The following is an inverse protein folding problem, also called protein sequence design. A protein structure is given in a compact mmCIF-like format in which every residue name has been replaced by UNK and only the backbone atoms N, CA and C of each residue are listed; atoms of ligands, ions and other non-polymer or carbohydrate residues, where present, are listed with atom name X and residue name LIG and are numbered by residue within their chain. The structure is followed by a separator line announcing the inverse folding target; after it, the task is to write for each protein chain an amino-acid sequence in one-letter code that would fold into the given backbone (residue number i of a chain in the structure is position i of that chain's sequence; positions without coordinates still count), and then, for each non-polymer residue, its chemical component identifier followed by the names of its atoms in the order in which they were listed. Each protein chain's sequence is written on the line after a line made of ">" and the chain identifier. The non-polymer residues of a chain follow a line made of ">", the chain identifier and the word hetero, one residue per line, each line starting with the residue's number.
data_IF_033997264549
#
_entry.id   IF_033997264549
#
_cell.length_a   1.000
_cell.length_b   1.000
_cell.length_c   1.000
_cell.angle_alpha   90.00
_cell.angle_beta   90.00
_cell.angle_gamma   90.00
#
_symmetry.space_group_name_H-M   'P 1'
#
loop_
_entity.id
_entity.type
_entity.pdbx_description
1 polymer ?
#
# COMPACT_ATOMS: atom_id res chain seq x y z
N UNK A 1 5.55 14.61 -13.24
CA UNK A 1 5.34 13.50 -11.94
C UNK A 1 6.81 12.75 -11.84
N UNK A 2 6.88 12.99 -10.88
CA UNK A 2 8.36 11.87 -10.21
C UNK A 2 8.06 11.29 -9.34
N UNK A 3 8.35 9.99 -9.15
CA UNK A 3 8.26 8.80 -8.25
C UNK A 3 9.83 8.71 -7.73
N UNK A 4 9.92 9.08 -6.43
CA UNK A 4 11.08 8.53 -5.28
C UNK A 4 11.04 8.22 -4.02
N UNK A 5 11.94 7.85 -3.26
CA UNK A 5 11.86 7.78 -2.24
C UNK A 5 11.60 8.69 -1.17
N UNK A 6 10.88 7.87 -0.44
CA UNK A 6 10.51 8.70 0.88
C UNK A 6 11.11 9.35 1.61
N UNK A 7 11.26 10.70 2.43
CA UNK A 7 11.85 11.29 3.48
C UNK A 7 11.01 11.46 4.44
N UNK A 8 12.36 11.33 5.74
CA UNK A 8 10.64 12.45 6.54
C UNK A 8 10.10 13.41 6.75
N UNK A 9 10.43 14.10 5.84
CA UNK A 9 10.17 15.53 5.67
C UNK A 9 8.76 15.11 5.47
N UNK A 10 8.33 14.23 4.31
CA UNK A 10 7.13 13.67 3.51
C UNK A 10 5.87 13.92 4.28
N UNK A 11 6.47 13.21 5.86
CA UNK A 11 5.32 12.44 6.35
C UNK A 11 3.79 13.83 7.08
N UNK A 12 4.14 15.07 7.15
CA UNK A 12 3.39 15.55 6.99
C UNK A 12 2.35 15.84 5.55
N UNK A 13 2.87 15.53 4.49
CA UNK A 13 2.06 15.56 3.25
C UNK A 13 0.80 14.16 3.35
N UNK A 14 2.26 12.84 3.20
CA UNK A 14 1.91 11.58 4.05
C UNK A 14 0.35 11.64 4.56
N UNK A 15 0.67 12.02 5.74
CA UNK A 15 -0.79 12.35 7.23
C UNK A 15 -2.28 12.66 5.98
N UNK A 16 -1.67 14.01 5.34
CA UNK A 16 -2.73 14.48 4.97
C UNK A 16 -3.20 14.12 3.88
N UNK A 17 -2.39 12.96 3.00
CA UNK A 17 -3.09 12.15 1.89
C UNK A 17 -4.02 11.30 2.53
N UNK A 18 -3.78 10.71 3.62
CA UNK A 18 -4.40 9.69 4.61
C UNK A 18 -5.66 9.67 5.63
N UNK A 19 -5.60 10.98 5.79
CA UNK A 19 -6.66 11.75 6.74
C UNK A 19 -8.35 11.23 6.44
N UNK A 20 -8.37 11.57 4.98
CA UNK A 20 -9.75 11.25 4.92
C UNK A 20 -10.15 9.96 4.14
N UNK A 21 -8.75 9.47 4.30
CA UNK A 21 -9.38 7.38 4.57
C UNK A 21 -9.52 7.03 5.46
N UNK A 22 -9.04 7.85 6.97
CA UNK A 22 -9.66 7.40 8.01
C UNK A 22 -10.96 7.89 8.71
N UNK A 23 -10.93 9.59 8.51
CA UNK A 23 -12.44 10.19 8.62
C UNK A 23 -13.55 9.92 7.86
N UNK A 24 -12.81 9.73 6.51
CA UNK A 24 -14.81 9.26 5.73
C UNK A 24 -15.02 8.27 4.97
N UNK A 25 -13.77 7.38 4.98
CA UNK A 25 -14.17 5.91 4.39
C UNK A 25 -14.03 5.02 5.34
N UNK A 26 -14.44 3.49 4.89
CA UNK A 26 -13.80 2.58 5.38
C UNK A 26 -12.40 1.71 4.44
N UNK A 27 -11.91 2.44 3.42
CA UNK A 27 -11.01 1.88 2.55
C UNK A 27 -9.62 1.36 3.93
N UNK A 28 -9.14 2.56 4.57
CA UNK A 28 -8.37 1.80 6.43
C UNK A 28 -9.19 1.47 7.02
N UNK A 29 -8.48 0.59 8.11
CA UNK A 29 -9.66 -0.01 9.51
C UNK A 29 -9.39 0.98 10.53
N UNK A 30 -8.46 2.08 10.49
CA UNK A 30 -7.98 3.02 11.31
C UNK A 30 -8.92 3.61 11.74
N UNK A 31 -9.18 4.22 12.79
CA UNK A 31 -10.66 4.96 13.08
C UNK A 31 -9.98 6.47 13.72
N UNK A 32 -8.20 6.68 14.30
CA UNK A 32 -8.07 7.67 14.52
C UNK A 32 -6.91 7.84 13.72
N UNK A 33 -7.05 9.00 13.55
CA UNK A 33 -5.62 9.69 12.60
C UNK A 33 -4.42 9.84 13.26
N UNK A 34 -3.31 8.97 12.96
CA UNK A 34 -1.95 9.10 13.34
C UNK A 34 -1.11 10.73 12.93
N UNK A 35 -0.91 10.72 13.75
CA UNK A 35 0.26 11.87 13.87
C UNK A 35 1.22 12.07 12.89
N UNK A 36 1.84 13.37 13.05
CA UNK A 36 3.26 13.55 11.74
C UNK A 36 4.24 12.26 12.71
N UNK A 37 4.30 12.37 14.22
CA UNK A 37 5.19 12.14 14.49
C UNK A 37 5.59 10.36 14.34
N UNK A 38 3.93 9.60 14.38
CA UNK A 38 3.67 8.39 14.25
C UNK A 38 4.02 7.80 12.77
N UNK A 39 3.72 8.73 11.59
CA UNK A 39 3.89 8.67 10.47
C UNK A 39 5.61 8.58 10.17
N UNK A 40 6.22 9.57 10.50
CA UNK A 40 7.75 9.26 10.83
C UNK A 40 8.42 7.83 11.24
N UNK A 41 7.69 7.79 11.86
CA UNK A 41 8.07 6.08 12.82
C UNK A 41 7.90 5.02 12.36
N UNK A 42 6.33 4.87 11.51
CA UNK A 42 6.27 3.99 10.25
C UNK A 42 7.40 3.95 9.70
N UNK A 43 7.58 5.04 8.63
CA UNK A 43 8.27 5.56 7.62
C UNK A 43 9.46 5.18 7.78
N UNK A 44 10.31 4.84 9.27
CA UNK A 44 11.65 4.91 9.89
C UNK A 44 11.68 3.00 9.51
N UNK A 45 10.58 2.63 10.50
CA UNK A 45 10.53 1.06 10.70
C UNK A 45 9.99 0.41 8.98
N UNK A 46 9.29 0.78 8.09
CA UNK A 46 9.52 0.02 6.57
C UNK A 46 10.43 0.35 6.36
N UNK A 47 10.85 1.66 5.88
CA UNK A 47 12.75 1.94 5.44
C UNK A 47 13.98 0.49 5.75
N UNK A 48 13.98 0.38 7.23
CA UNK A 48 14.79 -1.32 7.96
C UNK A 48 14.60 -2.34 6.96
N UNK A 49 13.62 -2.45 6.09
CA UNK A 49 13.59 -3.34 5.39
C UNK A 49 12.43 -3.44 3.83
N UNK A 50 11.96 -2.51 4.00
CA UNK A 50 10.61 -2.19 2.56
C UNK A 50 11.16 -0.67 1.76
N UNK A 51 10.74 -1.00 0.55
CA UNK A 51 11.11 0.29 0.08
C UNK A 51 9.27 1.20 0.23
N UNK A 52 9.73 2.70 0.79
CA UNK A 52 8.28 3.19 0.71
C UNK A 52 8.59 4.35 -0.24
N UNK A 53 7.61 4.66 -1.61
CA UNK A 53 7.94 5.46 -2.48
C UNK A 53 6.62 6.59 -2.51
N UNK A 54 7.26 7.89 -3.01
CA UNK A 54 5.94 8.68 -3.02
C UNK A 54 5.92 9.37 -4.77
N UNK A 55 4.54 9.41 -4.62
CA UNK A 55 4.68 10.47 -6.06
C UNK A 55 4.78 12.17 -6.05
N UNK A 56 5.49 12.67 -6.85
CA UNK A 56 5.48 14.10 -6.33
C UNK A 56 5.10 14.76 -8.03
N UNK A 57 4.24 15.83 -7.82
CA UNK A 57 3.42 16.59 -9.08
C UNK A 57 3.53 18.19 -8.90
N UNK A 58 4.72 18.62 -9.38
CA UNK A 58 4.87 20.40 -9.05
C UNK A 58 5.44 20.43 -7.84
N UNK A 59 6.10 19.79 -6.93
CA UNK A 59 6.92 19.68 -6.27
C UNK A 59 6.30 19.27 -4.80
N UNK A 60 4.94 18.64 -5.46
CA UNK A 60 3.81 18.23 -3.98
C UNK A 60 3.55 16.97 -3.90
N UNK A 61 4.13 16.35 -2.64
CA UNK A 61 3.41 14.96 -2.96
C UNK A 61 1.92 15.05 -2.54
N UNK A 62 1.30 13.85 -3.87
CA UNK A 62 0.10 13.57 -4.04
C UNK A 62 -0.20 12.34 -3.97
N UNK A 63 0.65 11.00 -4.06
CA UNK A 63 0.19 9.54 -3.48
C UNK A 63 1.72 9.10 -2.54
N UNK A 64 1.64 7.89 -2.01
CA UNK A 64 2.37 6.84 -1.29
C UNK A 64 2.01 5.62 -1.78
N UNK A 65 3.37 4.93 -1.66
CA UNK A 65 3.05 3.55 -1.39
C UNK A 65 4.31 2.99 -0.80
N UNK A 66 3.79 2.17 -0.74
CA UNK A 66 4.65 1.13 0.20
C UNK A 66 4.67 -0.71 1.05
N UNK A 67 5.36 -1.04 0.65
CA UNK A 67 5.76 -2.60 1.38
C UNK A 67 5.66 -3.07 2.81
N UNK A 68 5.29 -4.18 3.38
CA UNK A 68 5.15 -4.35 4.40
C UNK A 68 4.98 -5.66 4.97
N UNK A 69 5.66 -6.22 6.19
CA UNK A 69 5.35 -7.79 6.62
C UNK A 69 4.28 -8.14 6.70
N UNK A 70 4.15 -9.45 5.82
CA UNK A 70 2.79 -9.99 6.10
C UNK A 70 2.64 -10.98 7.00
N UNK A 71 3.57 -11.95 7.39
CA UNK A 71 3.19 -12.55 8.62
C UNK A 71 5.27 -12.76 9.01
N UNK A 72 5.83 -12.58 10.36
CA UNK A 72 6.85 -12.37 10.75
C UNK A 72 7.48 -14.51 10.76
N UNK A 73 6.79 -15.13 10.19
CA UNK A 73 7.15 -16.67 10.66
C UNK A 73 8.30 -16.43 8.86
N UNK A 74 9.63 -17.34 8.94
CA UNK A 74 10.43 -17.52 7.74
C UNK A 74 9.85 -17.69 6.45
N UNK A 75 9.00 -19.07 6.33
CA UNK A 75 8.23 -19.28 5.16
C UNK A 75 7.96 -17.95 3.93
N UNK A 76 7.31 -17.39 4.91
CA UNK A 76 6.77 -16.02 4.24
C UNK A 76 7.83 -15.15 3.87
N UNK A 77 9.02 -15.29 4.36
CA UNK A 77 9.89 -14.35 3.64
C UNK A 77 9.79 -13.98 2.53
N UNK A 78 9.46 -14.30 1.44
CA UNK A 78 9.12 -13.52 0.25
C UNK A 78 7.82 -13.33 -0.23
N UNK A 79 6.79 -13.39 0.76
CA UNK A 79 5.80 -12.50 0.66
C UNK A 79 5.69 -10.95 1.21
N UNK A 80 5.01 -10.51 0.25
CA UNK A 80 4.88 -8.70 1.31
C UNK A 80 3.64 -8.40 0.98
N UNK A 81 3.06 -6.89 1.52
CA UNK A 81 1.74 -6.65 1.83
C UNK A 81 2.09 -5.48 1.02
N UNK A 82 1.38 -4.73 -0.02
CA UNK A 82 1.20 -3.36 -0.34
C UNK A 82 0.61 -2.69 -0.55
N UNK A 83 0.64 -1.77 -0.08
CA UNK A 83 -0.38 -0.48 0.37
C UNK A 83 0.32 0.98 -0.32
N UNK A 84 -1.23 1.08 -1.25
CA UNK A 84 -1.14 2.57 -1.72
C UNK A 84 -2.06 3.43 -1.17
N UNK A 85 -1.89 4.98 -1.06
CA UNK A 85 -2.96 6.00 -1.18
C UNK A 85 -2.89 7.14 -1.54
N UNK A 86 -3.60 7.53 -2.70
CA UNK A 86 -3.26 8.95 -3.39
C UNK A 86 -4.26 10.10 -2.92
N UNK A 87 -3.90 11.01 -3.15
CA UNK A 87 -4.68 12.77 -2.62
C UNK A 87 -6.28 12.18 -3.93
N UNK A 88 -7.06 12.79 -3.49
CA UNK A 88 -8.16 13.14 -4.27
C UNK A 88 -8.07 13.45 -5.56
N UNK A 89 -7.28 14.54 -5.49
CA UNK A 89 -7.03 15.14 -6.72
C UNK A 89 -6.40 14.92 -8.08
N UNK A 90 -5.68 13.87 -7.26
CA UNK A 90 -4.55 12.73 -7.26
C UNK A 90 -4.80 11.57 -8.66
N UNK A 91 -6.66 11.62 -8.03
CA UNK A 91 -7.00 9.52 -8.94
C UNK A 91 -7.02 10.19 -9.96
N UNK A 92 -7.39 8.89 -10.88
CA UNK A 92 -7.49 8.46 -12.35
C UNK A 92 -6.48 9.07 -13.52
N UNK A 93 -5.46 9.68 -12.80
CA UNK A 93 -4.36 9.79 -13.65
C UNK A 93 -3.16 9.56 -14.16
N UNK A 94 -3.55 7.72 -13.57
CA UNK A 94 -1.97 7.05 -13.50
C UNK A 94 -1.03 6.94 -12.54
N UNK A 95 -0.73 7.78 -11.49
CA UNK A 95 -0.26 7.85 -10.52
C UNK A 95 0.06 6.76 -9.81
N UNK A 96 -1.08 5.97 -9.87
CA UNK A 96 -1.17 4.61 -8.44
C UNK A 96 -0.84 3.52 -9.47
N UNK A 97 -0.55 3.85 -10.59
CA UNK A 97 -0.15 2.84 -11.55
C UNK A 97 1.35 2.61 -11.30
N UNK A 98 2.04 4.23 -11.76
CA UNK A 98 3.41 4.57 -11.55
C UNK A 98 3.75 3.98 -10.09
N UNK A 99 2.91 4.32 -8.83
CA UNK A 99 3.66 3.63 -8.18
C UNK A 99 3.79 2.10 -7.80
N UNK A 100 2.75 1.95 -8.09
CA UNK A 100 2.62 0.08 -8.06
C UNK A 100 4.32 -0.46 -9.01
N UNK A 101 4.54 0.14 -10.35
CA UNK A 101 4.92 -0.37 -11.25
C UNK A 101 6.88 0.02 -10.51
N UNK A 102 6.85 0.78 -9.96
CA UNK A 102 8.04 1.25 -9.33
C UNK A 102 8.20 0.63 -8.21
N UNK A 103 7.15 0.39 -7.21
CA UNK A 103 7.21 -0.83 -5.76
C UNK A 103 7.51 -2.16 -6.32
N UNK A 104 6.71 -2.52 -6.90
CA UNK A 104 6.93 -4.05 -7.27
C UNK A 104 8.18 -4.18 -8.36
N UNK A 105 9.00 -3.21 -9.25
CA UNK A 105 10.10 -3.35 -9.51
C UNK A 105 11.18 -3.82 -8.51
N UNK A 106 11.14 -2.40 -7.53
CA UNK A 106 12.38 -2.64 -6.33
C UNK A 106 11.80 -3.79 -5.44
N UNK A 107 10.90 -4.50 -5.77
CA UNK A 107 10.43 -5.99 -4.38
C UNK A 107 11.13 -6.33 -5.25
N UNK A 108 10.98 -7.22 -6.48
CA UNK A 108 11.52 -8.06 -7.58
C UNK A 108 13.50 -7.83 -6.91
N UNK A 109 13.66 -6.99 -7.39
CA UNK A 109 15.17 -7.28 -7.33
C UNK A 109 15.77 -7.40 -5.69
N UNK A 110 14.85 -7.09 -5.29
CA UNK A 110 15.08 -7.92 -3.81
C UNK A 110 14.87 -9.29 -3.25
N UNK A 111 14.40 -9.62 -4.32
CA UNK A 111 13.48 -10.81 -4.46
C UNK A 111 12.73 -11.15 -3.69
N UNK A 112 11.41 -10.81 -3.36
CA UNK A 112 10.26 -11.07 -3.04
C UNK A 112 9.62 -11.90 -4.36
N UNK A 113 8.64 -12.44 -4.17
CA UNK A 113 8.20 -13.45 -5.09
C UNK A 113 6.50 -13.56 -5.19
N UNK A 114 6.04 -12.88 -3.73
CA UNK A 114 4.34 -12.60 -3.44
C UNK A 114 4.41 -11.53 -3.19
N UNK A 115 3.04 -10.71 -3.53
CA UNK A 115 2.56 -9.59 -3.36
C UNK A 115 1.42 -9.50 -3.18
N UNK A 116 0.57 -9.33 -2.08
CA UNK A 116 -0.24 -8.81 -1.17
C UNK A 116 -1.34 -7.79 -1.31
N UNK A 117 -2.25 -7.68 -1.58
CA UNK A 117 -3.01 -6.35 -1.38
C UNK A 117 -4.53 -6.65 -0.43
N UNK A 118 -4.84 -6.46 0.89
CA UNK A 118 -5.89 -6.19 1.54
C UNK A 118 -7.15 -4.98 1.27
N UNK A 119 -7.67 -5.34 0.61
CA UNK A 119 -9.06 -4.60 -0.31
C UNK A 119 -10.11 -4.07 0.94
N UNK A 120 -10.69 -3.36 1.33
CA UNK A 120 -12.02 -3.30 1.96
C UNK A 120 -12.93 -3.17 1.33
N UNK A 121 -13.85 -3.86 0.79
CA UNK A 121 -15.06 -3.36 -0.23
C UNK A 121 -16.51 -3.00 0.16
N UNK A 122 -16.83 -2.43 -0.88
CA UNK A 122 -16.61 -2.64 -2.48
C UNK A 122 -15.83 -1.19 -2.07
N UNK A 123 -15.22 -1.58 -3.20
CA UNK A 123 -13.62 -1.15 -3.90
C UNK A 123 -13.81 -1.29 -4.88
N UNK A 124 -14.33 -1.09 -6.26
CA UNK A 124 -14.40 -1.15 -7.62
C UNK A 124 -12.73 -1.46 -8.81
N UNK A 125 -12.64 0.54 -7.74
CA UNK A 125 -11.49 0.99 -8.67
C UNK A 125 -10.51 0.27 -8.20
N UNK A 126 -9.95 -0.21 -6.52
CA UNK A 126 -9.13 -0.47 -6.56
C UNK A 126 -9.03 -2.27 -6.67
N UNK A 127 -10.03 -3.04 -7.05
CA UNK A 127 -10.03 -4.27 -7.26
C UNK A 127 -9.18 -4.32 -8.84
N UNK A 128 -10.20 -3.31 -9.51
CA UNK A 128 -9.97 -3.26 -11.10
C UNK A 128 -8.48 -2.92 -11.48
N UNK A 129 -7.83 -2.43 -10.71
CA UNK A 129 -6.74 -1.65 -10.71
C UNK A 129 -5.57 -2.53 -10.50
N UNK A 130 -6.02 -3.38 -9.62
CA UNK A 130 -5.09 -4.52 -9.21
C UNK A 130 -5.06 -6.06 -10.03
N UNK A 131 -6.23 -6.17 -10.57
CA UNK A 131 -7.05 -7.24 -11.79
C UNK A 131 -6.03 -7.31 -12.74
N UNK A 132 -6.20 -6.01 -13.46
CA UNK A 132 -5.06 -5.37 -14.78
C UNK A 132 -3.88 -5.42 -14.01
N UNK A 133 -3.43 -5.16 -12.86
CA UNK A 133 -1.20 -5.75 -13.01
C UNK A 133 -1.40 -6.64 -12.47
N UNK A 134 -2.09 -8.15 -12.66
CA UNK A 134 -2.12 -9.51 -12.55
C UNK A 134 -2.50 -10.31 -10.96
N UNK A 135 -2.93 -9.11 -10.20
CA UNK A 135 -3.64 -9.81 -9.16
C UNK A 135 -5.28 -10.42 -9.47
N UNK A 136 -4.95 -11.66 -8.79
CA UNK A 136 -6.05 -12.41 -8.34
C UNK A 136 -6.69 -12.61 -6.54
N UNK A 137 -7.99 -12.50 -6.87
CA UNK A 137 -8.51 -12.36 -5.60
C UNK A 137 -8.51 -13.97 -5.00
N UNK A 138 -7.74 -13.89 -3.55
CA UNK A 138 -7.36 -15.21 -3.12
C UNK A 138 -7.89 -15.57 -1.79
N UNK A 139 -8.99 -14.73 -1.05
CA UNK A 139 -9.68 -14.64 -0.24
C UNK A 139 -10.56 -13.52 -0.23
N UNK A 140 -12.08 -13.78 0.50
CA UNK A 140 -12.83 -12.96 1.02
C UNK A 140 -13.17 -13.46 2.74
N UNK A 141 -13.30 -12.51 3.36
CA UNK A 141 -13.16 -12.36 4.90
C UNK A 141 -14.42 -11.25 5.26
N UNK A 142 -15.56 -12.10 5.16
CA UNK A 142 -17.25 -10.88 5.29
C UNK A 142 -16.67 -10.90 7.08
N UNK A 143 -17.38 -9.30 7.10
CA UNK A 143 -17.86 -8.90 8.27
C UNK A 143 -16.62 -8.88 9.34
N UNK A 144 -15.46 -8.47 9.03
CA UNK A 144 -14.08 -8.72 9.77
C UNK A 144 -13.70 -7.63 10.34
N UNK A 145 -14.26 -6.32 10.22
CA UNK A 145 -13.92 -4.93 10.25
C UNK A 145 -15.09 -3.84 10.78
N UNK A 146 -14.79 -3.53 11.50
CA UNK A 146 -15.97 -2.26 12.41
C UNK A 146 -15.73 -1.29 12.22
N UNK A 147 -16.71 -0.51 11.48
CA UNK A 147 -16.24 1.00 11.31
C UNK A 147 -18.03 1.70 10.62
N UNK A 148 -17.95 3.06 11.27
CA UNK A 148 -19.11 3.94 11.15
C UNK A 148 -20.51 3.03 11.56
N UNK A 149 -20.35 2.39 12.46
CA UNK A 149 -21.40 1.65 12.86
C UNK A 149 -21.79 0.84 11.67
N UNK A 150 -21.02 -0.46 11.22
CA UNK A 150 -21.69 -0.89 10.37
C UNK A 150 -20.01 -1.71 10.78
N UNK A 151 -20.43 -3.09 9.56
CA UNK A 151 -19.34 -4.57 9.94
C UNK A 151 -19.13 -4.29 7.36
N UNK A 152 -17.93 -4.43 7.90
CA UNK A 152 -16.94 -4.43 6.20
C UNK A 152 -16.33 -5.93 5.96
N UNK A 153 -16.53 -5.84 5.04
CA UNK A 153 -15.67 -7.04 4.22
C UNK A 153 -14.29 -6.54 3.73
N UNK A 154 -13.71 -7.67 3.98
CA UNK A 154 -12.16 -7.34 3.00
C UNK A 154 -12.04 -8.42 1.43
N UNK A 155 -11.11 -7.98 0.97
CA UNK A 155 -10.52 -9.63 0.15
C UNK A 155 -8.97 -9.09 0.14
N UNK A 156 -8.79 -9.89 -0.03
CA UNK A 156 -6.95 -10.45 -0.36
C UNK A 156 -6.91 -10.76 -2.22
N UNK A 157 -5.92 -9.47 -2.66
CA UNK A 157 -5.66 -10.46 -3.63
C UNK A 157 -4.25 -10.66 -3.78
N UNK A 158 -3.43 -11.24 -5.26
CA UNK A 158 -2.60 -12.16 -4.74
C UNK A 158 -1.79 -11.66 -6.41
N UNK A 159 -0.30 -11.36 -6.25
CA UNK A 159 0.53 -11.72 -8.02
C UNK A 159 1.37 -12.47 -7.52
N UNK A 160 1.41 -13.32 -8.24
CA UNK A 160 2.61 -14.35 -8.14
C UNK A 160 3.93 -13.96 -9.07
N UNK A 161 5.12 -13.41 -8.86
CA UNK A 161 6.13 -13.36 -9.63
C UNK A 161 7.18 -14.24 -9.91
N UNK A 162 7.37 -14.95 -11.05
CA UNK A 162 8.25 -16.10 -11.18
C UNK A 162 9.60 -15.77 -10.87
N UNK A 163 10.02 -17.11 -10.30
CA UNK A 163 12.04 -16.41 -10.22
C UNK A 163 12.01 -17.55 -9.07
N UNK A 164 13.30 -17.26 -9.21
CA UNK A 164 13.98 -18.38 -7.95
C UNK A 164 14.30 -17.44 -6.80
N UNK A 165 13.85 -18.62 -6.08
CA UNK A 165 13.82 -18.29 -4.27
C UNK A 165 15.24 -18.09 -3.87
N UNK A 166 15.83 -16.80 -3.55
CA UNK A 166 16.90 -16.97 -3.22
C UNK A 166 16.75 -16.05 -1.72
N UNK A 167 17.84 -15.46 -0.99
CA UNK A 167 17.85 -14.62 0.06
C UNK A 167 17.73 -13.39 -0.35
N UNK A 168 16.59 -13.03 0.35
CA UNK A 168 16.46 -11.18 0.68
C UNK A 168 17.34 -10.82 0.84
N UNK A 169 17.32 -9.39 -0.12
CA UNK A 169 18.78 -8.07 -0.22
C UNK A 169 18.11 -7.15 0.68
#
# INVERSE_FOLDING_TARGET
>A
MMIRPVQLSDAEAIRAIYQPYVTETAITFEVDVPTVQEFERRITKTLTQFPYLVAEVDGKVVGYAYASTYYARAAYDWTTELSIYLAKEARGQGIGSALYTALEEELQARGYLRFLACIAVPNEASISMHEKRGYVQVAHFPKIGYKFNKWHDIVWMQKTIDGPVRKIQ
#
